data_IF_349439891601
#
_entry.id   IF_349439891601
#
_cell.length_a   1.000
_cell.length_b   1.000
_cell.length_c   1.000
_cell.angle_alpha   90.00
_cell.angle_beta   90.00
_cell.angle_gamma   90.00
#
_symmetry.space_group_name_H-M   'P 1'
#
loop_
_entity.id
_entity.type
_entity.pdbx_description
1 polymer ?
#
# COMPACT_ATOMS: atom_id res chain seq x y z
N UNK A 1 -34.95 23.14 42.69
CA UNK A 1 -33.82 24.08 41.78
C UNK A 1 -32.36 23.15 41.34
N UNK A 2 -31.96 23.30 42.66
CA UNK A 2 -30.84 22.90 43.54
C UNK A 2 -30.49 21.05 42.47
N UNK A 3 -31.77 20.41 42.44
CA UNK A 3 -31.23 18.86 42.05
C UNK A 3 -31.65 18.80 40.61
N UNK A 4 -31.78 20.25 39.95
CA UNK A 4 -32.27 19.96 38.59
C UNK A 4 -30.60 20.82 38.17
N UNK A 5 -30.23 21.66 38.74
CA UNK A 5 -28.75 22.29 38.38
C UNK A 5 -27.71 21.24 38.82
N UNK A 6 -27.18 20.52 39.87
CA UNK A 6 -27.22 18.99 39.80
C UNK A 6 -26.82 18.00 38.58
N UNK A 7 -28.04 17.66 38.15
CA UNK A 7 -28.37 16.90 36.96
C UNK A 7 -27.29 17.46 35.76
N UNK A 8 -27.99 18.82 35.26
CA UNK A 8 -26.87 19.11 34.52
C UNK A 8 -25.95 19.54 34.12
N UNK A 9 -24.57 20.19 35.20
CA UNK A 9 -23.92 19.78 35.87
C UNK A 9 -23.21 18.31 35.58
N UNK A 10 -23.61 17.61 35.38
CA UNK A 10 -23.23 16.34 35.74
C UNK A 10 -22.81 15.59 34.13
N UNK A 11 -24.33 16.02 33.40
CA UNK A 11 -24.32 15.77 31.64
C UNK A 11 -23.22 16.64 31.36
N UNK A 12 -22.71 17.82 31.27
CA UNK A 12 -22.16 18.17 30.65
C UNK A 12 -20.35 18.09 31.30
N UNK A 13 -20.46 17.63 32.72
CA UNK A 13 -19.57 16.84 32.65
C UNK A 13 -18.64 15.60 31.74
N UNK A 14 -19.89 15.06 31.40
CA UNK A 14 -19.62 13.48 30.82
C UNK A 14 -19.49 14.05 29.53
N UNK A 15 -19.96 14.98 28.74
CA UNK A 15 -19.80 15.42 27.32
C UNK A 15 -18.26 16.07 27.49
N UNK A 16 -17.89 16.63 28.58
CA UNK A 16 -15.86 16.83 28.44
C UNK A 16 -15.12 15.88 28.39
N UNK A 17 -15.85 14.60 29.25
CA UNK A 17 -14.98 13.24 29.04
C UNK A 17 -15.22 12.96 27.93
N UNK A 18 -15.94 13.50 26.82
CA UNK A 18 -15.46 12.92 25.28
C UNK A 18 -14.16 13.44 24.39
N UNK A 19 -13.12 14.44 25.61
CA UNK A 19 -12.32 14.70 25.23
C UNK A 19 -11.08 13.71 24.01
N UNK A 20 -10.95 13.93 22.74
CA UNK A 20 -9.83 13.84 22.09
C UNK A 20 -9.34 12.48 21.92
N UNK A 21 -10.19 11.14 21.99
CA UNK A 21 -9.41 9.86 21.40
C UNK A 21 -8.20 9.76 20.56
N UNK A 22 -7.12 9.50 21.15
CA UNK A 22 -5.80 10.07 20.29
C UNK A 22 -5.61 8.21 19.69
N UNK A 23 -6.58 8.09 18.67
CA UNK A 23 -6.59 6.66 18.09
C UNK A 23 -5.60 6.51 17.09
N UNK A 24 -4.87 5.20 17.11
CA UNK A 24 -3.78 5.04 15.92
C UNK A 24 -4.18 4.89 15.09
N UNK A 25 -3.61 5.74 13.93
CA UNK A 25 -3.84 5.78 12.56
C UNK A 25 -3.32 4.92 12.17
N UNK A 26 -3.73 3.88 10.91
CA UNK A 26 -3.14 3.23 9.99
C UNK A 26 -2.87 3.54 8.75
N UNK A 27 -2.32 3.74 8.25
CA UNK A 27 -2.11 3.67 6.64
C UNK A 27 -1.93 3.03 6.10
N UNK A 28 -2.72 2.52 4.86
CA UNK A 28 -3.46 1.24 4.40
C UNK A 28 -2.30 1.62 2.64
N UNK A 29 -1.02 1.41 2.62
CA UNK A 29 -0.69 1.58 0.67
C UNK A 29 -1.44 0.65 -0.09
N UNK A 30 -2.56 0.99 -0.70
CA UNK A 30 -3.47 0.23 -1.50
C UNK A 30 -3.33 0.10 -2.70
N UNK A 31 -2.01 0.53 -3.29
CA UNK A 31 -1.24 0.56 -4.89
C UNK A 31 -1.58 -0.76 -5.36
N UNK A 32 -1.33 -2.27 -4.70
CA UNK A 32 -1.12 -3.46 -5.60
C UNK A 32 -2.78 -4.47 -4.64
N UNK A 33 -3.46 -3.45 -4.14
CA UNK A 33 -4.82 -4.66 -3.57
C UNK A 33 -6.21 -4.23 -4.06
N UNK A 34 -7.09 -5.28 -5.02
CA UNK A 34 -8.19 -4.77 -5.21
C UNK A 34 -9.03 -4.35 -4.07
N UNK A 35 -10.10 -3.47 -4.69
CA UNK A 35 -11.06 -2.49 -4.08
C UNK A 35 -11.57 -3.29 -2.72
N UNK A 36 -12.37 -4.46 -3.46
CA UNK A 36 -13.18 -5.38 -2.38
C UNK A 36 -12.10 -5.55 -0.97
N UNK A 37 -11.01 -6.15 -1.57
CA UNK A 37 -9.90 -6.42 -0.18
C UNK A 37 -9.64 -5.41 0.92
N UNK A 38 -9.20 -4.31 -0.16
CA UNK A 38 -9.41 -3.15 0.72
C UNK A 38 -10.45 -2.63 1.41
N UNK A 39 -11.62 -2.78 0.89
CA UNK A 39 -12.85 -2.34 1.87
C UNK A 39 -12.93 -3.28 3.04
N UNK A 40 -12.80 -4.87 2.69
CA UNK A 40 -12.97 -5.43 3.78
C UNK A 40 -11.22 -5.24 4.98
N UNK A 41 -10.50 -4.99 4.60
CA UNK A 41 -9.43 -4.73 5.10
C UNK A 41 -9.18 -3.76 6.25
N UNK A 42 -10.26 -2.42 5.18
CA UNK A 42 -10.54 -1.10 6.26
C UNK A 42 -11.36 -1.14 7.27
N UNK A 43 -12.60 -2.04 6.75
CA UNK A 43 -13.58 -1.92 7.97
C UNK A 43 -12.90 -3.10 9.38
N UNK A 44 -12.55 -3.80 8.87
CA UNK A 44 -11.99 -4.76 9.65
C UNK A 44 -11.07 -3.87 11.02
N UNK A 45 -10.09 -2.96 10.49
CA UNK A 45 -9.48 -2.58 11.18
C UNK A 45 -10.09 -1.27 11.83
N UNK A 46 -11.10 -0.37 11.31
CA UNK A 46 -12.45 0.54 11.88
C UNK A 46 -12.74 0.10 13.07
N UNK A 47 -13.46 -1.35 12.98
CA UNK A 47 -14.00 -2.06 14.13
C UNK A 47 -13.15 -2.45 15.10
N UNK A 48 -11.48 -2.94 15.04
CA UNK A 48 -10.84 -2.52 16.20
C UNK A 48 -10.53 -1.47 16.76
N UNK A 49 -11.02 -0.27 15.83
CA UNK A 49 -11.14 0.83 17.01
C UNK A 49 -9.93 1.78 16.40
N UNK A 50 -8.89 1.55 15.05
CA UNK A 50 -8.56 2.11 14.41
C UNK A 50 -8.78 3.93 13.72
N UNK A 51 -7.79 4.69 13.58
CA UNK A 51 -8.23 5.45 12.42
C UNK A 51 -7.67 4.76 10.97
N UNK A 52 -8.47 4.89 10.13
CA UNK A 52 -7.89 3.88 9.00
C UNK A 52 -7.90 5.34 7.61
N UNK A 53 -6.63 5.41 7.22
CA UNK A 53 -6.46 6.20 6.10
C UNK A 53 -5.97 5.28 4.75
N UNK A 54 -5.84 5.56 3.42
CA UNK A 54 -5.38 4.45 2.53
C UNK A 54 -4.98 5.77 1.72
N UNK A 55 -3.77 5.08 0.67
CA UNK A 55 -3.08 5.91 -0.30
C UNK A 55 -2.67 5.16 -1.49
N UNK A 56 -2.43 5.42 -2.75
CA UNK A 56 -1.93 4.57 -3.57
C UNK A 56 -0.12 5.07 -3.91
N UNK A 57 0.52 5.49 -2.73
CA UNK A 57 1.73 6.00 -3.10
C UNK A 57 2.62 4.72 -3.23
N UNK A 58 3.48 4.71 -3.99
CA UNK A 58 4.55 3.93 -4.79
C UNK A 58 5.39 3.25 -3.08
N UNK A 59 5.60 1.90 -2.93
CA UNK A 59 6.08 0.86 -1.65
C UNK A 59 7.83 1.13 -2.21
N UNK A 60 8.22 1.88 -0.87
CA UNK A 60 9.53 1.91 -0.98
C UNK A 60 9.98 0.49 -1.20
N UNK A 61 11.29 0.58 -2.42
CA UNK A 61 12.34 -0.38 -3.03
C UNK A 61 12.64 -1.79 -1.66
N UNK A 62 12.86 -1.63 -0.71
CA UNK A 62 13.14 -2.23 0.38
C UNK A 62 11.82 -2.93 1.16
N UNK A 63 10.60 -2.50 0.46
CA UNK A 63 9.45 -3.63 0.88
C UNK A 63 9.61 -4.19 -0.58
N UNK A 64 9.15 -6.05 -0.15
CA UNK A 64 9.06 -6.94 -1.31
C UNK A 64 8.18 -8.06 -0.77
N UNK A 65 7.49 -7.86 0.39
CA UNK A 65 6.25 -8.44 1.36
C UNK A 65 5.06 -7.91 1.75
N UNK A 66 4.65 -8.44 2.29
CA UNK A 66 3.65 -8.28 3.76
C UNK A 66 4.35 -7.56 4.95
N UNK A 67 4.17 -6.19 4.94
CA UNK A 67 5.37 -5.42 5.67
C UNK A 67 3.80 -4.86 6.60
N UNK A 68 4.46 -4.28 7.75
CA UNK A 68 3.83 -3.48 8.53
C UNK A 68 5.10 -2.49 9.53
N UNK A 69 4.82 -1.51 8.80
CA UNK A 69 6.13 -0.11 9.49
C UNK A 69 5.13 0.32 10.94
N UNK A 70 6.01 0.69 11.93
CA UNK A 70 4.89 1.18 13.43
C UNK A 70 5.80 2.32 13.77
N UNK A 71 5.41 3.30 14.10
CA UNK A 71 6.43 4.15 15.26
C UNK A 71 6.68 3.99 16.19
N UNK A 72 8.01 4.87 16.74
CA UNK A 72 7.88 4.70 17.81
C UNK A 72 7.77 5.22 19.09
N UNK A 73 6.57 6.13 18.57
CA UNK A 73 5.36 6.74 19.55
C UNK A 73 4.39 6.51 19.70
N UNK A 74 4.16 5.04 19.17
CA UNK A 74 2.67 4.21 19.40
C UNK A 74 2.21 4.49 20.99
N UNK A 75 0.70 4.93 21.27
CA UNK A 75 0.88 5.06 22.13
C UNK A 75 -0.46 4.17 22.88
N UNK A 76 -1.39 3.01 22.24
CA UNK A 76 -1.17 1.60 22.64
C UNK A 76 -0.31 0.38 22.51
N UNK A 77 0.27 0.21 23.47
CA UNK A 77 1.53 -0.93 23.08
C UNK A 77 1.22 -2.62 22.67
N UNK A 78 -0.45 -2.61 22.29
CA UNK A 78 -1.19 -3.62 21.76
C UNK A 78 -1.63 -3.64 19.90
N UNK A 79 -1.31 -2.32 19.65
CA UNK A 79 -1.69 -1.63 18.30
C UNK A 79 -1.33 -2.37 17.47
N UNK A 80 0.10 -2.76 17.32
CA UNK A 80 1.06 -3.39 15.97
C UNK A 80 0.40 -4.79 16.52
N UNK A 81 0.32 -5.80 17.37
CA UNK A 81 -0.55 -6.95 17.43
C UNK A 81 -1.76 -7.08 17.04
N UNK A 82 -2.39 -6.12 17.55
CA UNK A 82 -4.44 -6.48 17.20
C UNK A 82 -4.36 -5.99 15.47
N UNK A 83 -3.47 -5.19 15.21
CA UNK A 83 -3.44 -4.57 13.56
C UNK A 83 -2.82 -5.81 13.21
N UNK A 84 -1.61 -6.28 13.32
CA UNK A 84 -1.21 -7.89 12.86
C UNK A 84 -2.07 -8.54 12.70
N UNK A 85 -2.82 -9.07 13.52
CA UNK A 85 -3.69 -10.30 13.36
C UNK A 85 -5.24 -9.82 12.75
N UNK A 86 -5.58 -8.52 12.62
CA UNK A 86 -6.66 -8.09 12.09
C UNK A 86 -6.39 -8.45 10.18
N UNK A 87 -5.27 -7.50 10.01
CA UNK A 87 -4.55 -7.79 8.41
C UNK A 87 -4.41 -9.27 8.28
N UNK A 88 -3.59 -10.25 9.17
CA UNK A 88 -3.74 -11.24 8.93
C UNK A 88 -5.26 -12.31 9.18
N UNK A 89 -6.09 -12.19 9.59
CA UNK A 89 -7.64 -12.66 9.58
C UNK A 89 -8.32 -11.97 7.65
N UNK A 90 -7.86 -10.68 7.52
CA UNK A 90 -8.26 -10.14 6.05
C UNK A 90 -7.50 -10.92 5.17
N UNK A 91 -6.71 -11.93 5.30
CA UNK A 91 -5.96 -12.63 3.71
C UNK A 91 -4.63 -11.81 3.97
N UNK A 92 -3.86 -10.87 4.33
CA UNK A 92 -2.96 -10.23 4.53
C UNK A 92 -1.69 -10.51 5.21
N UNK A 93 -1.06 -12.07 5.17
CA UNK A 93 0.06 -12.28 6.24
C UNK A 93 0.81 -11.39 6.31
N UNK A 94 1.13 -10.86 7.58
CA UNK A 94 2.18 -9.88 7.96
C UNK A 94 3.34 -10.73 8.15
N UNK A 95 4.37 -10.91 7.05
CA UNK A 95 5.57 -11.42 7.33
C UNK A 95 6.65 -10.47 8.19
N UNK A 96 6.46 -9.39 8.15
CA UNK A 96 8.08 -8.30 8.48
C UNK A 96 7.10 -7.21 9.11
N UNK A 97 7.84 -6.67 10.34
CA UNK A 97 7.35 -6.06 10.71
C UNK A 97 8.70 -5.01 11.61
N UNK A 98 8.88 -3.98 11.08
CA UNK A 98 9.57 -2.97 11.34
C UNK A 98 9.34 -1.70 12.24
N UNK A 99 10.02 -1.27 13.25
CA UNK A 99 9.67 0.10 13.56
C UNK A 99 10.28 0.59 12.69
N UNK A 100 9.72 2.08 12.51
CA UNK A 100 10.24 3.37 11.79
C UNK A 100 11.59 4.02 12.37
N UNK A 101 12.50 4.43 11.40
CA UNK A 101 13.74 5.18 11.86
C UNK A 101 13.93 6.76 11.80
N UNK A 102 14.37 7.40 12.64
CA UNK A 102 14.46 8.99 12.47
C UNK A 102 14.90 9.42 11.04
N UNK A 103 13.61 10.33 10.92
CA UNK A 103 14.04 10.95 9.11
C UNK A 103 13.00 10.28 7.98
N UNK A 104 12.07 9.09 8.71
CA UNK A 104 10.80 9.02 8.79
C UNK A 104 9.53 10.00 8.61
N UNK A 105 8.71 10.70 7.58
CA UNK A 105 7.62 11.68 8.51
C UNK A 105 6.58 11.36 9.50
N UNK A 106 6.73 9.64 9.71
CA UNK A 106 5.49 9.11 10.51
C UNK A 106 6.35 8.87 11.70
N UNK A 107 7.48 8.92 12.31
CA UNK A 107 8.51 8.32 13.03
C UNK A 107 8.06 8.91 14.57
N UNK A 108 7.17 9.83 14.55
CA UNK A 108 6.95 10.34 15.93
C UNK A 108 5.18 10.74 15.97
N UNK A 109 4.78 9.99 15.75
CA UNK A 109 3.13 10.36 15.11
C UNK A 109 2.55 8.65 16.10
N UNK A 110 1.41 8.47 16.32
CA UNK A 110 0.60 7.51 16.40
C UNK A 110 0.39 6.51 15.48
N UNK A 111 0.55 6.42 14.71
CA UNK A 111 0.77 5.95 13.40
C UNK A 111 1.15 4.66 12.71
N UNK A 112 0.96 3.40 11.72
CA UNK A 112 1.28 2.48 11.85
C UNK A 112 1.07 2.43 10.38
N UNK A 113 1.67 1.85 9.18
CA UNK A 113 1.52 1.43 8.02
C UNK A 113 1.55 0.31 7.96
N UNK A 114 0.81 -0.41 6.93
CA UNK A 114 0.76 -1.26 6.37
C UNK A 114 0.70 -1.50 4.83
N UNK A 115 1.58 -2.33 4.38
CA UNK A 115 1.79 -2.39 3.30
C UNK A 115 1.38 -3.67 2.44
N UNK A 116 0.07 -4.30 2.16
CA UNK A 116 -0.07 -5.44 1.41
C UNK A 116 -0.19 -5.84 0.43
N UNK A 117 0.54 -6.52 -0.25
CA UNK A 117 0.77 -7.65 -1.06
C UNK A 117 -0.44 -8.64 -1.39
N UNK A 118 -0.93 -8.99 -2.86
CA UNK A 118 -2.00 -9.94 -3.21
C UNK A 118 -1.75 -11.21 -2.97
N UNK A 119 -1.69 -12.16 -2.09
CA UNK A 119 -1.61 -13.76 -1.78
C UNK A 119 -0.39 -14.53 -2.92
N UNK A 120 -0.51 -14.02 -3.87
CA UNK A 120 0.08 -14.75 -4.86
C UNK A 120 1.28 -13.92 -5.52
N UNK A 121 1.45 -12.62 -4.98
CA UNK A 121 3.07 -12.01 -5.30
C UNK A 121 3.90 -11.18 -4.45
N UNK A 122 3.41 -11.79 -3.50
CA UNK A 122 4.78 -11.61 -2.76
C UNK A 122 6.09 -11.74 -2.93
N UNK A 123 7.55 -10.86 -3.35
CA UNK A 123 8.56 -11.16 -3.35
C UNK A 123 9.06 -11.27 -4.85
N UNK A 124 7.47 -10.97 -5.79
CA UNK A 124 7.68 -10.28 -7.13
C UNK A 124 8.43 -9.09 -7.38
N UNK A 125 9.65 -9.04 -7.92
CA UNK A 125 10.59 -8.09 -8.18
C UNK A 125 9.43 -6.76 -9.13
N UNK A 126 8.88 -7.72 -9.76
CA UNK A 126 7.39 -6.92 -10.81
C UNK A 126 6.20 -6.91 -10.07
N UNK A 127 5.57 -5.93 -9.62
CA UNK A 127 3.74 -6.46 -9.70
C UNK A 127 3.62 -5.90 -11.15
N UNK A 128 2.13 -6.20 -11.72
CA UNK A 128 1.46 -5.94 -13.10
C UNK A 128 1.17 -4.80 -12.99
N UNK A 129 0.85 -3.95 -11.84
CA UNK A 129 0.81 -2.31 -11.65
C UNK A 129 2.26 -1.73 -11.79
N UNK A 130 3.14 -2.08 -11.36
CA UNK A 130 4.54 -1.39 -11.99
C UNK A 130 5.16 -2.10 -13.16
N UNK A 131 4.52 -2.78 -14.20
CA UNK A 131 4.55 -2.77 -15.43
C UNK A 131 3.45 -1.68 -16.55
N UNK A 132 2.58 -1.62 -15.46
CA UNK A 132 1.79 -0.47 -16.54
C UNK A 132 2.38 0.93 -16.76
N UNK A 133 3.50 0.81 -17.37
CA UNK A 133 4.12 1.88 -17.85
C UNK A 133 4.67 2.34 -19.48
N UNK A 134 4.64 3.00 -19.73
CA UNK A 134 5.65 3.34 -21.20
C UNK A 134 7.06 3.07 -20.99
N UNK A 135 7.69 1.92 -22.08
CA UNK A 135 8.77 1.79 -22.05
C UNK A 135 8.88 2.37 -23.93
N UNK A 136 10.08 2.52 -24.21
CA UNK A 136 10.79 2.81 -25.00
C UNK A 136 12.28 2.53 -25.48
N UNK A 137 12.75 1.74 -26.35
CA UNK A 137 13.85 1.29 -26.64
C UNK A 137 14.58 2.86 -26.27
N UNK A 138 16.17 2.18 -25.83
CA UNK A 138 16.99 3.47 -25.44
C UNK A 138 18.18 2.53 -26.63
N UNK A 139 18.98 3.59 -27.31
CA UNK A 139 19.99 3.12 -28.04
C UNK A 139 19.90 1.86 -29.01
N UNK A 140 18.88 1.92 -30.05
CA UNK A 140 18.38 1.24 -31.22
C UNK A 140 18.34 2.33 -32.53
N UNK A 141 18.79 1.53 -33.54
CA UNK A 141 18.56 2.14 -34.71
C UNK A 141 17.22 2.16 -35.13
N UNK A 142 15.71 2.14 -34.53
CA UNK A 142 14.56 2.24 -34.74
C UNK A 142 14.07 1.99 -33.28
N UNK A 143 12.90 3.15 -33.37
CA UNK A 143 12.80 3.35 -32.21
C UNK A 143 10.96 2.75 -31.96
N UNK A 144 10.97 2.02 -30.94
CA UNK A 144 9.91 1.32 -30.91
C UNK A 144 9.46 2.01 -29.41
N UNK A 145 7.73 2.12 -28.99
CA UNK A 145 7.44 2.00 -27.90
C UNK A 145 6.35 1.24 -27.15
N UNK A 146 6.47 0.50 -26.25
CA UNK A 146 5.04 -0.26 -25.51
C UNK A 146 4.53 0.84 -24.29
N UNK A 147 3.28 0.51 -24.71
CA UNK A 147 2.60 0.79 -23.22
C UNK A 147 1.84 0.01 -22.94
N UNK A 148 2.15 -0.84 -21.77
CA UNK A 148 1.53 -1.56 -21.22
C UNK A 148 0.20 -0.87 -19.91
N UNK A 149 -1.30 -1.23 -20.15
CA UNK A 149 -1.90 -0.64 -19.10
C UNK A 149 -2.03 -1.78 -18.15
N UNK A 150 -3.07 -1.07 -16.93
CA UNK A 150 -3.29 -1.95 -16.05
C UNK A 150 -3.94 -3.09 -15.95
N UNK A 151 -4.69 -3.18 -17.05
CA UNK A 151 -5.66 -4.12 -17.28
C UNK A 151 -5.02 -4.99 -17.91
N UNK A 152 -3.31 -5.05 -18.10
CA UNK A 152 -2.95 -5.87 -19.11
C UNK A 152 -3.28 -5.59 -20.59
N UNK A 153 -3.90 -4.91 -21.12
CA UNK A 153 -4.28 -4.12 -22.68
C UNK A 153 -2.72 -3.78 -22.75
N UNK A 154 -1.92 -3.62 -24.08
CA UNK A 154 -1.07 -3.36 -24.53
C UNK A 154 -0.81 -2.17 -25.82
N UNK A 155 -0.68 -1.56 -26.21
CA UNK A 155 -0.17 -0.47 -27.42
C UNK A 155 1.50 -0.62 -27.74
N UNK A 156 1.35 -1.10 -28.98
CA UNK A 156 2.64 -1.34 -29.59
C UNK A 156 3.15 -0.18 -30.41
N UNK A 157 3.64 0.90 -30.61
CA UNK A 157 4.19 1.52 -31.75
C UNK A 157 5.63 2.10 -32.26
N UNK A 158 5.48 2.19 -33.49
CA UNK A 158 6.58 2.30 -33.95
C UNK A 158 7.27 2.00 -35.36
N UNK A 159 8.45 2.32 -36.12
CA UNK A 159 8.54 2.27 -37.58
C UNK A 159 8.14 0.58 -37.83
N UNK A 160 8.36 0.39 -38.81
CA UNK A 160 8.11 -0.84 -39.50
C UNK A 160 7.47 -2.23 -38.76
N UNK A 161 5.99 -1.89 -37.90
CA UNK A 161 5.49 -3.00 -36.83
C UNK A 161 4.64 -3.22 -38.04
N UNK A 162 4.64 -4.76 -38.70
CA UNK A 162 3.67 -5.61 -39.32
C UNK A 162 3.19 -6.69 -38.29
N UNK A 163 1.91 -7.22 -38.55
CA UNK A 163 1.37 -8.20 -37.67
C UNK A 163 2.07 -9.33 -37.33
N UNK A 164 2.36 -9.90 -38.59
CA UNK A 164 3.68 -10.63 -38.60
C UNK A 164 4.57 -10.40 -37.47
N UNK A 165 5.12 -9.37 -37.33
CA UNK A 165 6.18 -9.02 -35.81
C UNK A 165 5.68 -8.79 -34.84
N UNK A 166 4.53 -8.84 -34.53
CA UNK A 166 4.04 -7.83 -33.25
C UNK A 166 4.02 -8.79 -32.28
N UNK A 167 4.42 -10.06 -32.38
CA UNK A 167 4.65 -11.29 -31.24
C UNK A 167 6.03 -11.44 -30.97
N UNK A 168 6.82 -10.72 -31.46
CA UNK A 168 8.04 -11.30 -31.48
C UNK A 168 8.41 -10.02 -30.83
N UNK A 169 8.32 -8.56 -31.29
CA UNK A 169 8.56 -7.36 -30.72
C UNK A 169 7.61 -7.40 -29.19
N UNK A 170 6.44 -7.90 -29.17
CA UNK A 170 5.71 -8.28 -27.39
C UNK A 170 6.73 -8.94 -26.69
N UNK A 171 7.62 -10.12 -27.00
CA UNK A 171 8.14 -10.65 -26.35
C UNK A 171 9.78 -10.04 -26.10
N UNK A 172 10.14 -9.71 -26.97
CA UNK A 172 11.30 -8.62 -26.90
C UNK A 172 11.30 -7.54 -25.48
N UNK A 173 10.00 -6.60 -25.57
CA UNK A 173 10.34 -5.31 -25.00
C UNK A 173 9.63 -6.23 -23.68
N UNK A 174 9.23 -7.11 -23.22
CA UNK A 174 8.84 -7.89 -22.07
C UNK A 174 10.19 -8.37 -21.69
N UNK A 175 11.24 -8.25 -22.24
CA UNK A 175 12.53 -9.29 -21.44
C UNK A 175 13.12 -7.62 -21.50
N UNK A 176 13.41 -6.65 -22.63
CA UNK A 176 13.76 -5.35 -21.91
C UNK A 176 13.22 -4.75 -20.50
N UNK A 177 11.89 -4.78 -20.47
CA UNK A 177 11.56 -4.37 -19.04
C UNK A 177 11.19 -5.12 -17.72
N UNK A 178 11.79 -6.33 -18.19
CA UNK A 178 12.41 -7.23 -17.00
C UNK A 178 14.01 -6.94 -17.34
N UNK A 179 14.87 -6.63 -17.76
CA UNK A 179 16.14 -6.67 -17.73
C UNK A 179 16.37 -4.83 -17.58
N UNK A 180 15.70 -3.71 -17.49
CA UNK A 180 15.47 -2.80 -17.00
C UNK A 180 14.98 -2.71 -15.12
N UNK A 181 13.77 -3.18 -15.29
CA UNK A 181 13.63 -3.51 -14.21
C UNK A 181 13.78 -4.76 -12.96
N UNK A 182 14.89 -5.63 -13.67
CA UNK A 182 14.94 -6.48 -13.28
C UNK A 182 16.43 -7.08 -13.35
N UNK A 183 17.92 -6.51 -13.68
CA UNK A 183 19.08 -6.45 -13.42
C UNK A 183 19.66 -6.07 -11.71
N UNK A 184 19.13 -6.38 -11.13
CA UNK A 184 19.75 -6.52 -9.45
C UNK A 184 18.95 -8.13 -9.10
N UNK A 185 19.96 -8.89 -9.16
CA UNK A 185 20.46 -10.22 -8.62
C UNK A 185 22.22 -10.26 -8.21
N UNK A 186 22.51 -9.29 -7.61
CA UNK A 186 23.69 -9.69 -6.82
C UNK A 186 23.22 -9.35 -4.99
#
# INVERSE_FOLDING_TARGET
>A
MITIFRKYLLCVFIIFLAGCSNTTTIHIYAKYIPGESLIQLKQALEEEGFNVETNTLAFPTSISQNTMLHSLMLQDPNAVDTAKQTANKSGFKISDIQALKEGNHWYTKNAIAIYPFPKDKQNSPLLKADLAQHFKTTSCDNEYQLKLHQNGAYQLSGQNISEENKGFFKRYLALCAISIYGAQTL
#
